data_IF_751238920285
#
_entry.id   IF_751238920285
#
_cell.length_a   1.000
_cell.length_b   1.000
_cell.length_c   1.000
_cell.angle_alpha   90.00
_cell.angle_beta   90.00
_cell.angle_gamma   90.00
#
_symmetry.space_group_name_H-M   'P 1'
#
loop_
_entity.id
_entity.type
_entity.pdbx_description
1 polymer ?
#
# COMPACT_ATOMS: atom_id res chain seq x y z
N UNK A 1 -17.83 11.15 4.43
CA UNK A 1 -16.15 10.53 4.96
C UNK A 1 -16.88 8.61 4.28
N UNK A 2 -15.48 8.72 3.50
CA UNK A 2 -15.49 6.76 3.62
C UNK A 2 -15.43 6.16 4.22
N UNK A 3 -15.87 5.27 4.37
CA UNK A 3 -15.64 3.95 5.28
C UNK A 3 -15.04 2.65 4.63
N UNK A 4 -14.03 1.96 5.64
CA UNK A 4 -13.33 0.86 5.01
C UNK A 4 -14.20 -0.26 5.41
N UNK A 5 -13.56 -1.65 4.68
CA UNK A 5 -14.80 -2.78 5.17
C UNK A 5 -14.04 -2.76 6.97
N UNK A 6 -13.54 -2.42 7.33
CA UNK A 6 -13.22 -3.01 8.62
C UNK A 6 -13.79 -2.06 9.66
N UNK A 7 -14.70 -1.00 9.04
CA UNK A 7 -15.22 0.56 9.47
C UNK A 7 -16.07 -0.42 11.08
N UNK A 8 -17.06 -1.36 10.56
CA UNK A 8 -18.17 -2.11 12.01
C UNK A 8 -17.13 -2.63 13.05
N UNK A 9 -16.26 -3.29 12.10
CA UNK A 9 -15.26 -4.21 13.52
C UNK A 9 -14.31 -3.02 14.52
N UNK A 10 -13.66 -1.79 14.16
CA UNK A 10 -13.30 -1.10 15.15
C UNK A 10 -14.68 -0.15 16.00
N UNK A 11 -15.54 0.08 15.74
CA UNK A 11 -16.65 0.37 16.46
C UNK A 11 -16.87 -0.72 17.68
N UNK A 12 -17.18 -2.12 17.15
CA UNK A 12 -17.53 -2.98 17.91
C UNK A 12 -15.97 -3.02 18.93
N UNK A 13 -15.01 -2.94 19.02
CA UNK A 13 -13.74 -3.40 19.41
C UNK A 13 -13.60 -1.91 20.35
N UNK A 14 -14.34 -1.07 20.36
CA UNK A 14 -14.41 0.29 21.28
C UNK A 14 -13.46 1.71 20.34
N UNK A 15 -13.52 1.41 19.28
CA UNK A 15 -11.92 2.53 19.18
C UNK A 15 -12.62 3.46 18.55
N UNK A 16 -11.74 4.56 19.07
CA UNK A 16 -11.77 5.66 19.44
C UNK A 16 -11.78 6.28 17.57
N UNK A 17 -12.99 6.80 17.03
CA UNK A 17 -12.74 7.09 15.31
C UNK A 17 -12.33 8.13 15.07
N UNK A 18 -11.41 8.82 14.13
CA UNK A 18 -11.18 10.16 13.97
C UNK A 18 -11.34 10.09 12.38
N UNK A 19 -11.04 11.44 11.60
CA UNK A 19 -11.53 11.88 10.17
C UNK A 19 -9.58 11.66 9.46
N UNK A 20 -9.24 11.00 8.78
CA UNK A 20 -7.97 11.14 8.28
C UNK A 20 -8.47 10.81 6.72
N UNK A 21 -7.68 11.84 6.11
CA UNK A 21 -7.67 11.71 4.63
C UNK A 21 -9.06 11.48 3.82
N UNK A 22 -9.95 11.99 4.70
CA UNK A 22 -11.42 11.62 4.20
C UNK A 22 -12.36 10.23 4.80
N UNK A 23 -11.32 9.57 5.05
CA UNK A 23 -12.19 7.90 5.97
C UNK A 23 -11.85 8.34 7.38
N UNK A 24 -12.91 7.28 7.96
CA UNK A 24 -13.47 7.65 9.16
C UNK A 24 -12.44 6.01 9.67
N UNK A 25 -11.08 6.55 10.16
CA UNK A 25 -10.06 5.56 10.70
C UNK A 25 -9.72 5.47 12.45
N UNK A 26 -9.93 4.72 12.69
CA UNK A 26 -9.41 4.34 14.19
C UNK A 26 -7.70 4.91 14.70
N UNK A 27 -7.83 5.43 15.94
CA UNK A 27 -6.68 6.99 16.24
C UNK A 27 -6.29 6.19 17.36
N UNK A 28 -7.31 4.67 18.04
CA UNK A 28 -6.76 4.26 19.37
C UNK A 28 -7.84 3.29 19.97
N UNK A 29 -7.10 2.25 20.29
CA UNK A 29 -8.41 1.53 20.93
C UNK A 29 -8.52 1.24 22.72
N UNK A 30 -6.87 1.20 23.04
CA UNK A 30 -6.88 1.46 24.56
C UNK A 30 -6.04 2.03 24.89
N UNK A 31 -5.00 2.97 23.79
CA UNK A 31 -4.32 4.20 24.05
C UNK A 31 -3.03 4.16 23.15
N UNK A 32 -2.83 4.97 22.41
CA UNK A 32 -1.58 5.08 21.37
C UNK A 32 -0.27 4.73 22.46
N UNK A 33 -0.05 4.93 23.41
CA UNK A 33 1.44 4.65 23.89
C UNK A 33 1.18 3.11 24.09
N UNK A 34 -0.03 2.71 24.39
CA UNK A 34 0.24 1.25 24.95
C UNK A 34 0.03 0.41 23.23
N UNK A 35 -0.41 0.67 22.23
CA UNK A 35 -0.60 -0.01 21.25
C UNK A 35 0.63 0.25 20.49
N UNK A 36 1.50 1.32 21.09
CA UNK A 36 3.20 1.33 20.30
C UNK A 36 4.03 0.30 21.36
N UNK A 37 3.60 -0.02 22.45
CA UNK A 37 4.43 -0.75 22.94
C UNK A 37 4.56 -2.19 22.90
N UNK A 38 2.86 -2.20 22.63
CA UNK A 38 2.45 -3.89 22.21
C UNK A 38 3.06 -4.03 20.52
N UNK A 39 2.82 -2.97 19.61
CA UNK A 39 4.12 -3.26 18.55
C UNK A 39 5.23 -3.74 18.33
N UNK A 40 5.64 -2.97 19.70
CA UNK A 40 7.52 -3.30 20.10
C UNK A 40 7.89 -4.90 20.43
N UNK A 41 6.58 -4.98 21.19
CA UNK A 41 6.85 -6.29 22.48
C UNK A 41 6.08 -7.61 21.68
N UNK A 42 5.01 -7.39 21.00
CA UNK A 42 4.40 -8.15 20.37
C UNK A 42 3.60 -8.46 19.03
N UNK A 43 2.51 -7.92 18.64
CA UNK A 43 1.95 -8.19 17.64
C UNK A 43 0.76 -6.71 17.21
N UNK A 44 0.79 -5.61 16.68
CA UNK A 44 -0.34 -4.81 16.52
C UNK A 44 -0.65 -5.49 14.87
N UNK A 45 -2.27 -5.06 14.85
CA UNK A 45 -2.72 -4.69 13.42
C UNK A 45 -3.69 -3.59 12.88
N UNK A 46 -3.10 -3.07 11.92
CA UNK A 46 -3.65 -1.89 11.37
C UNK A 46 -4.29 -1.83 10.63
N UNK A 47 -5.49 -1.48 10.35
CA UNK A 47 -6.19 -1.11 9.03
C UNK A 47 -5.94 -0.15 8.35
N UNK A 48 -5.28 -0.53 6.78
CA UNK A 48 -4.64 0.87 6.70
C UNK A 48 -5.12 0.31 4.84
N UNK A 49 -6.27 0.31 4.90
CA UNK A 49 -7.25 -0.28 4.04
C UNK A 49 -7.64 1.79 3.13
N UNK A 50 -7.32 2.44 3.96
CA UNK A 50 -8.18 3.80 3.09
C UNK A 50 -6.51 4.25 2.02
N UNK A 51 -5.40 3.29 2.07
CA UNK A 51 -4.59 3.73 0.93
C UNK A 51 -5.01 3.25 -0.53
N UNK A 52 -4.25 3.63 -1.77
CA UNK A 52 -4.81 3.66 -2.85
C UNK A 52 -3.89 2.50 -3.29
N UNK A 53 -4.61 1.98 -4.13
CA UNK A 53 -4.22 0.42 -5.20
C UNK A 53 -4.32 1.05 -6.46
N UNK A 54 -3.16 1.12 -7.23
CA UNK A 54 -3.70 1.64 -8.73
C UNK A 54 -2.69 0.42 -9.94
N UNK A 55 -3.55 -0.10 -10.58
CA UNK A 55 -2.69 -1.50 -11.45
C UNK A 55 -1.98 -0.59 -12.83
N UNK A 56 -1.26 -1.14 -13.10
CA UNK A 56 -0.68 -0.68 -14.43
C UNK A 56 0.04 -1.72 -14.87
N UNK A 57 -1.23 -1.92 -16.55
CA UNK A 57 -1.22 -3.56 -16.73
C UNK A 57 -0.94 -3.02 -18.21
N UNK A 58 0.19 -4.17 -19.09
CA UNK A 58 0.39 -4.36 -20.28
C UNK A 58 1.78 -4.02 -20.84
N UNK A 59 1.83 -4.49 -22.40
CA UNK A 59 3.26 -4.65 -22.76
C UNK A 59 4.31 -3.56 -22.28
N UNK A 60 4.21 -2.35 -22.45
CA UNK A 60 4.68 -1.16 -21.66
C UNK A 60 4.44 -0.73 -20.39
N UNK A 61 3.88 -1.37 -19.40
CA UNK A 61 3.91 -1.29 -18.17
C UNK A 61 5.37 -0.66 -17.65
N UNK A 62 6.06 -1.62 -17.80
CA UNK A 62 7.73 -1.64 -16.95
C UNK A 62 8.08 -0.35 -17.22
N UNK A 63 8.46 0.23 -19.07
CA UNK A 63 8.52 1.07 -19.53
C UNK A 63 7.47 2.85 -18.68
N UNK A 64 6.23 2.88 -18.18
CA UNK A 64 5.85 3.67 -17.83
C UNK A 64 6.18 3.60 -15.96
N UNK A 65 6.12 2.86 -15.56
CA UNK A 65 6.37 2.70 -14.05
C UNK A 65 8.20 3.80 -13.98
N UNK A 66 9.03 2.78 -14.67
CA UNK A 66 10.54 3.11 -14.52
C UNK A 66 10.28 4.84 -14.95
N UNK A 67 9.62 5.15 -15.98
CA UNK A 67 9.71 6.74 -15.91
C UNK A 67 9.22 7.67 -15.37
N UNK A 68 7.80 7.03 -14.32
CA UNK A 68 7.45 7.92 -13.69
C UNK A 68 7.83 7.64 -12.14
N UNK A 69 8.86 6.82 -11.69
CA UNK A 69 9.14 6.44 -10.42
C UNK A 69 10.41 6.81 -10.18
N UNK A 70 11.16 7.26 -9.38
CA UNK A 70 12.96 8.00 -8.96
C UNK A 70 13.61 6.49 -9.13
N UNK A 71 12.53 5.22 -8.27
CA UNK A 71 13.96 4.68 -8.10
C UNK A 71 14.48 3.36 -9.82
N UNK A 72 15.04 2.59 -9.52
CA UNK A 72 15.34 1.72 -10.49
C UNK A 72 14.30 0.61 -10.52
N UNK A 73 12.86 0.54 -11.31
CA UNK A 73 12.40 -0.68 -11.41
C UNK A 73 13.02 -1.66 -12.71
N UNK A 74 13.89 -1.55 -13.03
CA UNK A 74 14.77 -2.60 -14.42
C UNK A 74 15.42 -3.27 -12.82
N UNK A 75 15.78 -3.40 -11.53
CA UNK A 75 16.42 -3.79 -10.89
C UNK A 75 15.17 -4.94 -9.78
N UNK A 76 13.58 -4.37 -10.17
CA UNK A 76 12.69 -5.15 -9.47
C UNK A 76 12.54 -6.49 -10.68
N UNK A 77 12.32 -7.29 -9.61
CA UNK A 77 11.86 -8.94 -10.59
C UNK A 77 10.43 -9.06 -9.99
N UNK A 78 9.95 -9.91 -10.55
CA UNK A 78 8.46 -10.56 -10.59
C UNK A 78 8.46 -11.44 -8.87
N UNK A 79 7.80 -10.93 -8.36
CA UNK A 79 7.18 -10.99 -6.73
C UNK A 79 8.13 -10.15 -5.50
N UNK A 80 8.91 -9.01 -6.23
CA UNK A 80 9.51 -8.08 -4.92
C UNK A 80 8.74 -6.46 -5.34
N UNK A 81 9.29 -5.87 -4.34
CA UNK A 81 8.65 -4.59 -3.93
C UNK A 81 9.91 -3.43 -4.21
N UNK A 82 9.55 -2.62 -4.72
CA UNK A 82 10.47 -1.20 -4.20
C UNK A 82 9.58 0.05 -3.80
N UNK A 83 10.51 0.72 -2.85
CA UNK A 83 10.02 2.27 -2.28
C UNK A 83 10.60 2.68 -3.44
N UNK A 84 9.72 4.08 -3.76
CA UNK A 84 9.97 4.92 -4.32
C UNK A 84 9.43 6.32 -4.20
N UNK A 85 9.33 6.82 -5.08
CA UNK A 85 8.15 8.48 -5.04
C UNK A 85 8.42 8.81 -6.55
N UNK A 86 7.03 9.64 -6.86
CA UNK A 86 6.86 10.37 -8.38
C UNK A 86 7.10 11.66 -8.76
N UNK A 87 8.68 12.23 -9.19
CA UNK A 87 9.22 13.20 -9.22
C UNK A 87 8.18 14.04 -9.78
N UNK A 88 8.11 15.27 -9.91
CA UNK A 88 7.53 15.98 -11.06
C UNK A 88 8.30 16.44 -11.91
N UNK A 89 8.26 17.55 -12.76
CA UNK A 89 8.95 17.94 -13.86
C UNK A 89 10.05 19.43 -13.23
N UNK A 90 10.07 19.38 -11.92
CA UNK A 90 10.81 20.55 -11.45
C UNK A 90 11.53 20.57 -10.15
N UNK A 91 11.76 19.14 -10.09
CA UNK A 91 12.55 18.31 -9.09
C UNK A 91 11.84 18.16 -7.51
N UNK A 92 10.41 18.23 -7.34
CA UNK A 92 9.49 18.38 -6.32
C UNK A 92 8.58 16.73 -6.45
N UNK A 93 8.24 16.34 -5.25
CA UNK A 93 8.15 15.28 -5.24
C UNK A 93 6.29 15.01 -5.03
N UNK A 94 6.24 14.31 -6.25
CA UNK A 94 4.29 14.35 -6.42
C UNK A 94 3.61 13.77 -5.19
N UNK A 95 4.02 12.33 -4.88
CA UNK A 95 4.06 11.44 -3.76
C UNK A 95 4.90 10.49 -3.53
N UNK A 96 4.71 9.87 -2.35
CA UNK A 96 6.10 8.58 -2.58
C UNK A 96 4.90 7.54 -2.10
N UNK A 97 5.28 6.21 -2.68
CA UNK A 97 4.59 4.92 -2.77
C UNK A 97 5.40 3.48 -3.04
N UNK A 98 4.34 3.23 -2.87
CA UNK A 98 5.02 1.34 -3.30
C UNK A 98 5.31 0.68 -4.62
N UNK A 99 5.98 0.36 -4.92
CA UNK A 99 5.78 -0.54 -6.66
C UNK A 99 6.34 -1.81 -6.51
N UNK A 100 5.19 -2.97 -6.90
CA UNK A 100 5.09 -4.13 -6.56
C UNK A 100 5.29 -4.49 -7.94
N UNK A 101 5.93 -5.54 -8.35
CA UNK A 101 6.46 -5.93 -9.79
C UNK A 101 5.40 -7.60 -9.84
N UNK A 102 4.76 -8.04 -10.65
CA UNK A 102 3.87 -9.22 -10.63
C UNK A 102 4.66 -9.67 -11.71
N UNK A 103 4.66 -9.00 -12.64
CA UNK A 103 5.11 -9.43 -14.13
C UNK A 103 5.89 -8.46 -14.67
N UNK A 104 6.39 -8.48 -16.22
CA UNK A 104 7.19 -7.45 -16.65
C UNK A 104 6.14 -6.33 -17.61
N UNK A 105 4.69 -6.98 -17.21
CA UNK A 105 3.53 -6.11 -17.85
C UNK A 105 2.10 -6.12 -16.80
N UNK A 106 2.90 -6.11 -15.40
CA UNK A 106 1.79 -5.77 -14.35
C UNK A 106 2.42 -5.71 -12.94
N UNK A 107 2.13 -4.02 -12.65
CA UNK A 107 2.79 -4.00 -11.63
C UNK A 107 1.36 -3.34 -10.83
N UNK A 108 1.34 -2.95 -9.75
CA UNK A 108 0.58 -2.22 -8.47
C UNK A 108 1.19 -1.61 -7.77
N UNK A 109 0.80 0.00 -7.71
CA UNK A 109 1.33 1.15 -7.69
C UNK A 109 -0.04 1.20 -5.93
N UNK A 110 0.60 1.27 -4.64
CA UNK A 110 0.33 1.73 -3.29
C UNK A 110 0.52 3.13 -3.10
N UNK A 111 -0.28 4.10 -3.09
CA UNK A 111 0.06 5.34 -2.71
C UNK A 111 -0.73 5.51 -1.29
N UNK A 112 -0.74 7.25 -0.78
CA UNK A 112 -1.06 7.70 -0.14
C UNK A 112 -2.87 7.75 -0.10
N UNK A 113 -3.56 7.98 0.75
CA UNK A 113 -5.25 7.98 0.86
C UNK A 113 -5.54 9.13 0.24
N UNK A 114 -4.65 10.48 0.89
CA UNK A 114 -5.25 11.97 0.67
C UNK A 114 -4.30 12.25 -0.61
N UNK A 115 -3.90 11.31 -1.17
CA UNK A 115 -3.50 11.81 -2.93
C UNK A 115 -3.64 11.12 -4.02
N UNK A 116 -4.48 10.05 -3.60
CA UNK A 116 -4.85 8.98 -4.50
C UNK A 116 -5.23 9.71 -5.84
N UNK A 117 -6.33 10.54 -5.64
CA UNK A 117 -6.86 11.13 -7.15
C UNK A 117 -6.22 12.09 -8.00
N UNK A 118 -5.13 12.56 -6.90
CA UNK A 118 -3.96 13.60 -7.85
C UNK A 118 -3.01 12.54 -8.29
N UNK A 119 -2.59 11.45 -8.14
CA UNK A 119 -1.46 10.58 -8.44
C UNK A 119 -2.55 9.96 -9.63
N UNK A 120 -3.52 9.42 -9.47
CA UNK A 120 -3.99 8.81 -10.75
C UNK A 120 -4.17 9.64 -11.48
N UNK A 121 -4.45 11.33 -11.66
CA UNK A 121 -4.62 12.13 -13.02
C UNK A 121 -3.22 12.35 -12.97
N UNK A 122 -1.73 12.11 -12.41
CA UNK A 122 -0.56 12.64 -12.28
C UNK A 122 -0.78 10.96 -13.44
N UNK A 123 -0.46 10.31 -13.33
CA UNK A 123 0.23 8.54 -13.31
C UNK A 123 -0.85 8.78 -15.49
N UNK A 124 -2.12 8.94 -15.36
CA UNK A 124 -2.77 9.46 -16.58
C UNK A 124 -2.12 10.39 -17.23
N UNK A 125 -2.09 11.35 -17.03
CA UNK A 125 -1.75 12.29 -18.00
C UNK A 125 0.45 12.07 -18.38
N UNK A 126 0.72 10.81 -17.50
CA UNK A 126 2.07 10.85 -17.66
C UNK A 126 2.37 9.55 -19.06
N UNK A 127 1.09 8.64 -19.11
CA UNK A 127 0.73 7.63 -19.90
C UNK A 127 1.00 8.04 -21.20
N UNK A 128 1.81 8.05 -22.04
CA UNK A 128 2.36 8.06 -23.56
C UNK A 128 2.54 6.92 -24.24
N UNK A 129 2.58 5.90 -23.44
CA UNK A 129 2.17 4.31 -23.85
C UNK A 129 1.07 3.43 -23.82
N UNK A 130 -0.30 4.56 -23.28
CA UNK A 130 -1.14 3.89 -23.51
C UNK A 130 -1.53 2.30 -22.97
N UNK A 131 -0.98 2.08 -21.97
CA UNK A 131 -1.10 0.96 -21.06
C UNK A 131 -2.63 1.09 -20.44
N UNK A 132 -2.90 0.41 -19.64
CA UNK A 132 -4.27 -0.08 -18.99
C UNK A 132 -3.45 0.85 -17.21
N UNK A 133 -4.51 2.14 -16.90
CA UNK A 133 -4.04 2.23 -15.56
C UNK A 133 -5.49 2.44 -14.59
N UNK A 134 -5.31 1.35 -13.86
CA UNK A 134 -7.18 0.93 -13.42
C UNK A 134 -6.93 1.10 -11.76
N UNK A 135 -7.84 2.06 -10.93
CA UNK A 135 -7.46 2.92 -9.67
C UNK A 135 -8.64 1.27 -9.10
N UNK A 136 -8.13 0.38 -7.96
CA UNK A 136 -8.93 -0.62 -7.64
C UNK A 136 -8.97 -0.33 -6.40
N UNK A 137 -9.14 0.36 -6.02
CA UNK A 137 -8.10 1.23 -4.04
C UNK A 137 -10.09 0.87 -3.61
N UNK A 138 -11.15 0.83 -4.12
CA UNK A 138 -12.30 0.43 -3.38
C UNK A 138 -12.62 -1.17 -3.01
N UNK A 139 -11.98 -1.87 -3.98
CA UNK A 139 -11.86 -3.44 -4.23
C UNK A 139 -11.08 -3.96 -3.65
N UNK A 140 -10.13 -3.41 -2.95
CA UNK A 140 -8.88 -4.05 -1.87
C UNK A 140 -8.83 -3.26 -0.24
N UNK A 141 -8.67 -4.42 0.42
CA UNK A 141 -8.75 -3.92 1.73
C UNK A 141 -6.72 -4.76 2.02
N UNK A 142 -6.78 -3.50 2.97
CA UNK A 142 -4.90 -3.76 3.43
C UNK A 142 -4.82 -3.90 4.82
N UNK A 143 -4.49 -4.80 5.52
CA UNK A 143 -4.07 -5.01 7.25
C UNK A 143 -2.03 -5.07 7.15
N UNK A 144 -2.00 -3.93 7.74
CA UNK A 144 -0.46 -4.26 8.41
C UNK A 144 -0.30 -4.43 9.23
N UNK A 145 0.40 -5.80 9.55
CA UNK A 145 0.28 -7.09 10.91
C UNK A 145 2.39 -6.80 10.89
N UNK A 146 2.18 -5.99 12.81
CA UNK A 146 3.53 -5.46 12.47
C UNK A 146 4.04 -5.85 13.86
N UNK A 147 5.29 -5.96 14.27
CA UNK A 147 5.97 -6.66 15.56
C UNK A 147 6.47 -7.69 15.85
N UNK A 148 7.32 -8.26 16.45
CA UNK A 148 8.47 -9.05 16.59
C UNK A 148 8.14 -10.54 16.62
N UNK A 149 6.33 -10.88 16.65
CA UNK A 149 5.64 -11.73 16.77
C UNK A 149 4.90 -12.10 15.19
N UNK A 150 4.79 -11.08 14.71
CA UNK A 150 3.57 -10.87 13.13
C UNK A 150 4.02 -12.65 13.01
N UNK A 151 5.17 -12.48 11.97
CA UNK A 151 5.76 -14.09 11.41
C UNK A 151 4.86 -14.96 12.16
N UNK A 152 4.98 -15.63 12.86
CA UNK A 152 4.56 -16.62 14.49
C UNK A 152 2.94 -16.31 14.42
N UNK A 153 2.41 -15.24 14.24
CA UNK A 153 0.70 -14.88 15.10
C UNK A 153 0.46 -15.76 13.38
N UNK A 154 0.80 -14.50 11.58
CA UNK A 154 0.32 -14.85 10.98
C UNK A 154 0.49 -16.17 9.69
N UNK A 155 1.05 -16.66 10.08
CA UNK A 155 1.54 -18.20 9.68
C UNK A 155 0.70 -19.09 10.05
N UNK A 156 -0.56 -18.67 11.12
CA UNK A 156 -1.00 -19.87 11.56
C UNK A 156 -2.60 -19.81 10.84
N UNK A 157 -3.05 -18.88 9.89
CA UNK A 157 -4.01 -18.86 8.99
C UNK A 157 -3.43 -18.43 7.14
N UNK A 158 -2.23 -19.37 7.53
CA UNK A 158 -2.08 -19.06 5.62
C UNK A 158 -0.78 -20.70 5.73
N UNK A 159 -1.08 -21.56 4.49
CA UNK A 159 -0.10 -22.31 4.07
C UNK A 159 0.85 -21.37 3.35
N UNK A 160 1.64 -20.84 3.32
CA UNK A 160 2.47 -19.52 2.56
C UNK A 160 3.89 -19.54 4.13
N UNK A 161 4.46 -20.42 3.33
CA UNK A 161 5.84 -19.99 4.61
C UNK A 161 6.48 -18.92 4.11
N UNK A 162 6.01 -17.67 5.79
CA UNK A 162 6.61 -16.71 5.85
C UNK A 162 7.37 -16.22 5.90
N UNK A 163 8.37 -17.31 6.54
CA UNK A 163 10.11 -16.74 6.39
C UNK A 163 10.76 -16.91 5.64
N UNK A 164 10.37 -17.65 4.48
CA UNK A 164 10.99 -17.78 3.42
C UNK A 164 10.64 -16.33 2.63
N UNK A 165 9.96 -15.60 3.31
CA UNK A 165 9.58 -14.23 2.08
C UNK A 165 10.53 -13.40 2.48
N UNK A 166 11.55 -12.72 2.15
CA UNK A 166 12.24 -11.71 2.27
C UNK A 166 11.96 -10.69 2.15
N UNK A 167 12.70 -9.38 2.90
CA UNK A 167 12.16 -8.21 3.04
C UNK A 167 11.97 -7.53 1.97
N UNK A 168 10.73 -6.57 1.71
CA UNK A 168 9.84 -6.18 0.34
C UNK A 168 10.08 -7.23 -1.05
N UNK A 169 9.63 -8.19 -0.60
CA UNK A 169 9.16 -9.64 -1.00
C UNK A 169 7.63 -9.72 -1.04
N UNK A 170 6.59 -10.61 -2.17
CA UNK A 170 5.48 -11.46 -1.74
C UNK A 170 5.28 -12.23 -2.60
N UNK A 171 4.69 -12.85 -2.75
CA UNK A 171 4.22 -14.09 -3.57
C UNK A 171 2.83 -14.01 -3.65
#
# INVERSE_FOLDING_TARGET
MKQTQFYSHHLMHGAKMVRFAGFQMPVEYTGVSQEHINVRENVGIFDVSHMGEIWILGPEAKELVQRITSNDVALLEPGKIQYSCFPNEQGGIVDDLLVYMYDDEKFLLVVNASNLEKDHKWILKQNTVEVIVENTSDQISQLAIQGPRATELLQRVTDVDLSAIPYYHFT
#
